data_IF_791239424804
#
_entry.id   IF_791239424804
#
_cell.length_a   1.000
_cell.length_b   1.000
_cell.length_c   1.000
_cell.angle_alpha   90.00
_cell.angle_beta   90.00
_cell.angle_gamma   90.00
#
_symmetry.space_group_name_H-M   'P 1'
#
loop_
_entity.id
_entity.type
_entity.pdbx_description
1 polymer ?
#
# COMPACT_ATOMS: atom_id res chain seq x y z
N UNK A 1 -40.83 20.07 16.34
CA UNK A 1 -40.68 21.40 16.49
C UNK A 1 -39.46 22.03 17.39
N UNK A 2 -38.61 22.90 17.06
CA UNK A 2 -38.16 23.31 17.56
C UNK A 2 -36.80 24.01 16.74
N UNK A 3 -36.70 24.77 16.01
CA UNK A 3 -35.28 24.81 15.00
C UNK A 3 -34.55 26.37 15.89
N UNK A 4 -33.13 26.32 16.56
CA UNK A 4 -31.96 27.38 16.44
C UNK A 4 -31.13 26.71 15.69
N UNK A 5 -30.83 27.15 14.31
CA UNK A 5 -30.02 28.63 14.17
C UNK A 5 -28.35 28.89 14.64
N UNK A 6 -27.66 28.62 14.02
CA UNK A 6 -26.27 29.11 13.73
C UNK A 6 -25.16 29.83 14.49
N UNK A 7 -23.99 30.14 14.40
CA UNK A 7 -22.76 30.86 14.38
C UNK A 7 -21.70 30.35 13.76
N UNK A 8 -21.13 31.07 13.02
CA UNK A 8 -20.33 32.30 13.07
C UNK A 8 -19.26 31.74 13.78
N UNK A 9 -17.90 31.25 13.01
CA UNK A 9 -16.57 31.53 12.73
C UNK A 9 -15.95 31.52 11.91
N UNK A 10 -14.91 32.24 10.76
CA UNK A 10 -14.50 33.32 11.33
C UNK A 10 -12.80 33.28 10.64
N UNK A 11 -12.80 34.71 9.81
CA UNK A 11 -11.79 34.90 8.96
C UNK A 11 -10.56 34.87 10.18
N UNK A 12 -9.37 34.48 9.40
CA UNK A 12 -8.03 34.49 10.04
C UNK A 12 -7.38 35.16 8.92
N UNK A 13 -6.94 36.40 8.46
CA UNK A 13 -5.92 36.82 7.42
C UNK A 13 -4.40 36.55 8.08
N UNK A 14 -3.53 35.91 8.05
CA UNK A 14 -2.20 36.15 7.90
C UNK A 14 -1.62 36.72 6.71
N UNK A 15 -0.82 38.35 7.35
CA UNK A 15 0.24 38.90 6.58
C UNK A 15 1.39 38.57 6.51
N UNK A 16 1.98 38.13 5.48
CA UNK A 16 3.58 37.99 5.51
C UNK A 16 4.15 39.18 4.84
N UNK A 17 4.97 40.04 5.53
CA UNK A 17 5.62 41.01 5.24
C UNK A 17 6.41 40.54 3.02
N UNK A 18 6.15 42.07 2.84
CA UNK A 18 7.16 42.20 1.19
C UNK A 18 8.76 42.71 1.74
N UNK A 19 9.85 42.22 1.63
CA UNK A 19 11.47 42.67 1.54
C UNK A 19 11.98 42.81 0.28
N UNK A 20 11.68 43.99 -0.20
CA UNK A 20 12.48 44.94 -1.29
C UNK A 20 13.64 44.70 -0.84
N UNK A 21 14.42 43.73 -1.65
CA UNK A 21 15.79 44.19 -1.76
C UNK A 21 16.18 44.41 -3.29
N UNK A 22 17.20 45.82 -3.22
CA UNK A 22 17.28 46.10 -4.14
C UNK A 22 18.45 45.79 -4.75
N UNK A 23 18.87 44.81 -5.65
CA UNK A 23 20.54 44.59 -6.27
C UNK A 23 20.92 43.55 -7.42
N UNK A 24 21.19 44.21 -8.32
CA UNK A 24 22.19 43.61 -9.71
C UNK A 24 22.35 42.37 -9.66
N UNK A 25 21.80 42.02 -10.90
CA UNK A 25 22.59 41.39 -12.45
C UNK A 25 23.78 40.33 -12.06
N UNK A 26 22.84 39.42 -12.69
CA UNK A 26 24.12 38.46 -13.90
C UNK A 26 22.84 36.94 -14.11
N UNK A 27 22.50 37.28 -15.82
CA UNK A 27 22.42 36.49 -16.29
C UNK A 27 22.72 34.93 -15.64
N UNK A 28 21.28 34.33 -15.47
CA UNK A 28 20.81 33.22 -15.43
C UNK A 28 20.24 32.88 -16.79
N UNK A 29 20.45 32.03 -17.25
CA UNK A 29 20.04 30.85 -18.12
C UNK A 29 18.73 30.03 -17.03
N UNK A 30 17.85 31.08 -16.39
CA UNK A 30 16.85 30.47 -15.70
C UNK A 30 15.92 29.94 -16.76
N UNK A 31 16.20 28.82 -17.00
CA UNK A 31 14.80 27.60 -17.15
C UNK A 31 13.96 28.22 -15.90
N UNK A 32 13.56 29.06 -15.82
CA UNK A 32 12.31 29.62 -15.28
C UNK A 32 11.29 27.73 -14.87
N UNK A 33 11.62 27.16 -14.03
CA UNK A 33 10.63 26.08 -13.87
C UNK A 33 9.55 26.77 -13.48
N UNK A 34 8.47 27.22 -14.53
CA UNK A 34 7.69 27.72 -15.11
C UNK A 34 6.29 27.42 -13.36
N UNK A 35 6.06 28.10 -12.44
CA UNK A 35 5.56 27.93 -11.32
C UNK A 35 4.45 26.89 -12.31
N UNK A 36 3.80 26.09 -11.64
CA UNK A 36 2.51 25.28 -11.97
C UNK A 36 1.43 26.54 -11.26
N UNK A 37 0.48 26.49 -11.98
CA UNK A 37 -0.95 27.54 -11.53
C UNK A 37 -1.83 26.11 -10.06
N UNK A 38 -1.39 25.95 -9.01
CA UNK A 38 -2.70 25.24 -8.31
C UNK A 38 -3.68 25.28 -8.40
N UNK A 39 -4.97 26.08 -9.40
CA UNK A 39 -5.80 26.59 -9.73
C UNK A 39 -5.79 25.79 -10.65
N UNK A 40 -4.94 25.26 -12.21
CA UNK A 40 -5.17 24.33 -12.96
C UNK A 40 -5.16 22.58 -12.73
N UNK A 41 -5.47 22.28 -11.40
CA UNK A 41 -5.20 21.36 -10.75
C UNK A 41 -6.43 21.28 -10.35
N UNK A 42 -7.64 20.45 -10.67
CA UNK A 42 -8.80 20.04 -10.04
C UNK A 42 -9.00 18.70 -9.51
N UNK A 43 -8.96 18.51 -8.27
CA UNK A 43 -9.70 16.79 -7.57
C UNK A 43 -11.15 16.89 -7.83
N UNK A 44 -12.07 15.97 -8.03
CA UNK A 44 -13.28 15.71 -8.34
C UNK A 44 -13.58 14.14 -7.63
N UNK A 45 -14.56 14.31 -6.64
CA UNK A 45 -15.40 12.69 -6.53
C UNK A 45 -16.63 12.73 -7.65
N UNK A 46 -15.96 11.74 -7.94
CA UNK A 46 -16.87 11.55 -9.59
C UNK A 46 -17.73 10.64 -9.44
N UNK A 47 -18.12 9.23 -8.53
CA UNK A 47 -18.78 8.37 -7.62
C UNK A 47 -18.48 7.42 -7.11
N UNK A 48 -19.55 6.58 -6.59
CA UNK A 48 -19.03 5.65 -5.63
C UNK A 48 -19.65 3.92 -6.29
N UNK A 49 -19.15 3.00 -6.10
CA UNK A 49 -19.32 1.78 -6.58
C UNK A 49 -20.96 1.81 -6.39
N UNK A 50 -21.55 0.59 -7.20
CA UNK A 50 -22.97 0.04 -6.78
C UNK A 50 -22.87 -0.53 -5.28
N UNK A 51 -21.92 -0.99 -4.89
CA UNK A 51 -21.66 -2.13 -3.15
C UNK A 51 -20.84 -1.05 -2.46
N UNK A 52 -20.82 0.26 -2.87
CA UNK A 52 -19.94 1.38 -2.11
C UNK A 52 -18.82 1.35 -1.36
N UNK A 53 -18.38 0.42 -1.66
CA UNK A 53 -16.83 -0.16 -1.25
C UNK A 53 -15.63 0.56 -1.70
N UNK A 54 -16.35 1.35 -2.80
CA UNK A 54 -14.82 2.60 -3.23
C UNK A 54 -15.51 3.40 -4.12
N UNK A 55 -14.80 4.69 -4.13
CA UNK A 55 -14.85 6.20 -4.03
C UNK A 55 -14.16 6.27 -5.10
N UNK A 56 -14.25 6.83 -6.27
CA UNK A 56 -13.81 6.92 -7.86
C UNK A 56 -13.55 8.33 -7.40
N UNK A 57 -12.19 8.87 -7.74
CA UNK A 57 -11.59 9.98 -7.91
C UNK A 57 -11.21 10.69 -9.15
N UNK A 58 -11.55 12.15 -9.69
CA UNK A 58 -10.86 12.60 -10.60
C UNK A 58 -10.02 13.63 -10.23
N UNK A 59 -8.73 13.33 -11.17
CA UNK A 59 -8.20 14.80 -11.36
C UNK A 59 -7.73 15.18 -12.99
N UNK A 60 -8.13 16.52 -12.82
CA UNK A 60 -8.18 17.18 -14.44
C UNK A 60 -7.03 18.09 -14.01
N UNK A 61 -5.87 18.41 -15.15
CA UNK A 61 -4.96 18.82 -15.39
C UNK A 61 -4.77 19.48 -16.51
N UNK A 62 -5.01 21.46 -16.34
CA UNK A 62 -5.25 22.02 -17.30
C UNK A 62 -3.95 22.67 -17.65
N UNK A 63 -2.98 22.06 -16.89
CA UNK A 63 -2.04 22.83 -16.73
C UNK A 63 -1.06 21.96 -18.61
N UNK A 64 -0.11 23.15 -19.21
CA UNK A 64 0.48 22.11 -20.17
C UNK A 64 1.20 21.59 -20.45
N UNK A 65 1.69 20.88 -19.13
CA UNK A 65 2.90 19.57 -19.07
C UNK A 65 2.25 19.04 -18.01
N UNK A 66 2.94 17.60 -17.49
CA UNK A 66 2.81 16.40 -16.88
C UNK A 66 3.12 16.98 -15.51
N UNK A 67 2.19 16.78 -14.63
CA UNK A 67 2.60 17.16 -12.70
C UNK A 67 2.67 15.57 -12.34
N UNK A 68 3.15 15.47 -11.20
CA UNK A 68 3.36 14.53 -10.41
C UNK A 68 2.64 15.06 -8.97
N UNK A 69 1.96 14.42 -8.32
CA UNK A 69 1.05 14.73 -6.91
C UNK A 69 1.61 14.13 -6.24
N UNK A 70 1.98 14.58 -5.02
CA UNK A 70 1.96 13.22 -3.96
C UNK A 70 0.55 13.11 -3.33
N UNK A 71 0.11 12.37 -2.61
CA UNK A 71 -0.87 11.84 -1.60
C UNK A 71 -0.75 11.88 -0.52
N UNK A 72 -1.87 12.38 0.24
CA UNK A 72 -2.05 11.57 1.69
C UNK A 72 -3.88 11.63 1.82
N UNK A 73 -3.70 10.71 2.71
CA UNK A 73 -4.79 10.07 2.98
C UNK A 73 -5.08 8.27 3.13
N UNK A 74 -6.51 7.73 2.44
CA UNK A 74 -6.81 6.58 2.21
C UNK A 74 -6.01 6.38 1.00
N UNK A 75 -5.44 4.91 1.00
CA UNK A 75 -4.68 4.16 -0.26
C UNK A 75 -5.83 4.37 -1.68
N UNK A 76 -5.01 4.66 -2.82
CA UNK A 76 -5.33 4.57 -3.58
C UNK A 76 -5.18 3.37 -4.56
N UNK A 77 -5.65 2.81 -5.39
CA UNK A 77 -5.99 2.12 -6.31
C UNK A 77 -6.11 2.61 -8.13
N UNK A 78 -5.10 2.10 -8.73
CA UNK A 78 -5.31 2.54 -9.89
C UNK A 78 -6.26 2.41 -10.52
N UNK A 79 -7.69 2.74 -11.37
CA UNK A 79 -8.28 2.71 -11.82
C UNK A 79 -7.47 2.32 -13.54
N UNK A 80 -6.93 1.22 -13.69
CA UNK A 80 -6.70 1.22 -15.27
C UNK A 80 -7.38 1.80 -16.22
N UNK A 81 -6.77 2.55 -16.73
CA UNK A 81 -7.73 3.44 -18.03
C UNK A 81 -7.03 4.24 -19.15
N UNK A 82 -6.37 3.37 -19.95
CA UNK A 82 -5.82 4.41 -21.42
C UNK A 82 -6.60 3.37 -22.29
N UNK A 83 -8.14 3.39 -22.90
CA UNK A 83 -8.39 2.97 -23.62
C UNK A 83 -7.37 3.64 -25.31
N UNK A 84 -6.64 2.59 -25.79
CA UNK A 84 -6.32 2.23 -26.97
C UNK A 84 -6.99 1.25 -28.16
N UNK A 85 -7.66 1.79 -29.07
CA UNK A 85 -8.21 0.78 -29.77
C UNK A 85 -7.37 -0.05 -30.53
N UNK A 86 -8.39 -1.16 -30.27
CA UNK A 86 -7.78 -2.76 -30.73
C UNK A 86 -7.72 -2.44 -32.45
N UNK A 87 -6.71 -2.33 -32.80
CA UNK A 87 -6.50 -2.93 -34.32
C UNK A 87 -5.46 -4.00 -34.54
N UNK A 88 -6.42 -5.54 -34.10
CA UNK A 88 -6.21 -6.69 -34.89
C UNK A 88 -5.18 -7.29 -35.52
N UNK A 89 -5.42 -8.36 -35.39
CA UNK A 89 -4.64 -9.60 -36.51
C UNK A 89 -3.16 -10.20 -35.78
N UNK A 90 -2.85 -11.27 -35.04
CA UNK A 90 -2.66 -12.38 -36.06
C UNK A 90 -2.51 -13.86 -34.84
N UNK A 91 -3.40 -14.37 -34.91
CA UNK A 91 -3.14 -15.76 -34.94
C UNK A 91 -1.91 -16.43 -33.91
N UNK A 92 -2.45 -17.14 -33.29
CA UNK A 92 -2.11 -19.17 -32.81
C UNK A 92 -1.44 -18.81 -31.21
N UNK A 93 -1.66 -19.18 -29.97
CA UNK A 93 -1.61 -20.94 -30.34
C UNK A 93 -2.55 -21.31 -29.42
N UNK A 94 -3.31 -22.49 -29.19
CA UNK A 94 -4.04 -22.95 -28.03
C UNK A 94 -3.25 -23.49 -26.80
N UNK A 95 -2.66 -22.57 -26.42
CA UNK A 95 -2.05 -23.36 -24.61
C UNK A 95 -3.55 -23.19 -23.80
N UNK A 96 -3.78 -24.47 -23.66
CA UNK A 96 -4.36 -24.48 -22.50
C UNK A 96 -3.63 -24.26 -20.98
N UNK A 97 -3.47 -22.54 -20.87
CA UNK A 97 -2.49 -21.83 -19.62
C UNK A 97 -3.45 -22.25 -18.64
N UNK A 98 -3.28 -22.95 -17.71
CA UNK A 98 -3.79 -23.52 -15.99
C UNK A 98 -4.03 -21.93 -15.63
N UNK A 99 -5.26 -21.82 -15.62
CA UNK A 99 -6.43 -20.94 -14.50
C UNK A 99 -6.04 -21.17 -13.18
N UNK A 100 -5.56 -21.52 -12.91
CA UNK A 100 -5.72 -21.03 -11.11
C UNK A 100 -4.58 -21.96 -10.66
N UNK A 101 -3.50 -21.35 -10.10
CA UNK A 101 -2.13 -21.98 -9.26
C UNK A 101 -1.43 -21.21 -8.38
N UNK A 102 -1.93 -19.54 -8.23
CA UNK A 102 -0.85 -18.59 -7.57
C UNK A 102 -0.66 -18.81 -6.54
N UNK A 103 -1.69 -19.73 -5.55
CA UNK A 103 -1.60 -20.07 -4.07
C UNK A 103 -0.72 -20.94 -4.26
N UNK A 104 -0.14 -22.19 -5.12
CA UNK A 104 0.64 -23.42 -4.83
C UNK A 104 1.88 -22.89 -4.79
N UNK A 105 2.39 -21.92 -5.69
CA UNK A 105 3.94 -21.56 -5.76
C UNK A 105 3.72 -20.90 -5.07
N UNK A 106 3.08 -19.77 -4.22
CA UNK A 106 3.26 -19.29 -3.00
C UNK A 106 3.31 -20.28 -1.68
N UNK A 107 2.59 -21.45 -1.63
CA UNK A 107 2.63 -22.47 -0.63
C UNK A 107 3.64 -23.26 -0.83
N UNK A 108 4.37 -23.15 -2.37
CA UNK A 108 5.87 -24.17 -1.74
C UNK A 108 6.72 -23.18 -1.65
N UNK A 109 7.22 -21.47 -2.07
CA UNK A 109 7.81 -20.54 -1.40
C UNK A 109 7.95 -20.69 0.36
N UNK A 110 6.28 -20.33 0.72
CA UNK A 110 6.29 -20.73 2.38
C UNK A 110 6.47 -21.87 3.12
N UNK A 111 6.20 -22.73 2.36
CA UNK A 111 6.95 -24.07 3.14
C UNK A 111 8.96 -24.51 2.62
N UNK A 112 8.92 -23.89 1.65
CA UNK A 112 10.99 -23.10 1.90
C UNK A 112 11.24 -22.63 2.82
N UNK A 113 10.46 -21.65 3.26
CA UNK A 113 11.08 -20.74 4.01
C UNK A 113 10.97 -21.62 5.43
N UNK A 114 9.47 -22.13 5.74
CA UNK A 114 9.20 -22.78 7.31
C UNK A 114 10.44 -24.65 7.03
N UNK A 115 10.78 -24.72 5.95
CA UNK A 115 12.03 -25.73 6.08
C UNK A 115 13.20 -25.27 6.43
N UNK A 116 13.80 -23.53 6.12
CA UNK A 116 14.98 -23.26 7.12
C UNK A 116 14.53 -23.20 8.31
N UNK A 117 13.72 -22.57 8.58
CA UNK A 117 13.05 -22.38 10.15
C UNK A 117 13.38 -23.44 11.11
N UNK A 118 12.84 -24.97 10.55
CA UNK A 118 12.72 -26.29 11.21
C UNK A 118 14.06 -27.10 11.16
N UNK A 119 14.81 -26.04 10.13
CA UNK A 119 16.38 -26.32 9.63
C UNK A 119 16.86 -25.81 10.87
N UNK A 120 16.65 -25.09 11.85
CA UNK A 120 17.17 -24.55 12.73
C UNK A 120 16.99 -25.35 14.12
N UNK A 121 15.66 -25.28 14.19
CA UNK A 121 15.03 -25.70 15.23
C UNK A 121 15.39 -27.10 15.60
N UNK A 122 16.27 -27.75 16.70
CA UNK A 122 16.95 -28.42 17.53
C UNK A 122 16.81 -29.28 18.06
N UNK A 123 15.37 -28.68 19.03
CA UNK A 123 15.02 -29.28 20.65
C UNK A 123 13.60 -28.98 20.42
N UNK A 124 12.91 -28.80 19.78
CA UNK A 124 11.40 -28.53 19.94
C UNK A 124 10.62 -29.50 18.58
N UNK A 125 9.62 -29.91 18.84
CA UNK A 125 8.83 -29.82 17.51
C UNK A 125 8.52 -28.78 16.43
N UNK A 126 9.06 -29.50 14.97
CA UNK A 126 9.29 -28.41 13.91
C UNK A 126 7.89 -27.58 13.73
N UNK A 127 7.40 -26.66 12.87
CA UNK A 127 6.62 -26.27 12.51
C UNK A 127 6.13 -27.14 11.27
N UNK A 128 4.76 -27.25 11.58
CA UNK A 128 3.72 -27.66 9.99
C UNK A 128 4.16 -26.60 8.88
N UNK A 129 3.96 -28.05 7.61
CA UNK A 129 3.83 -26.93 6.27
C UNK A 129 2.44 -26.95 6.29
N UNK A 130 2.25 -26.00 5.32
CA UNK A 130 0.79 -25.93 4.72
C UNK A 130 0.83 -26.68 3.51
N UNK A 131 -0.57 -26.86 3.48
CA UNK A 131 -1.03 -27.20 2.17
C UNK A 131 -1.85 -26.50 1.13
N UNK A 132 -2.79 -25.68 1.78
CA UNK A 132 -3.69 -24.25 1.14
C UNK A 132 -3.19 -23.03 1.96
N UNK A 133 -3.29 -21.69 0.74
CA UNK A 133 -2.84 -20.44 1.50
C UNK A 133 -4.36 -20.21 1.89
N UNK A 134 -4.45 -19.35 2.76
CA UNK A 134 -5.63 -18.64 3.17
C UNK A 134 -5.15 -17.56 4.12
N UNK A 135 -5.79 -16.26 4.52
CA UNK A 135 -5.49 -15.50 5.04
C UNK A 135 -5.77 -15.98 6.59
N UNK A 136 -6.23 -16.67 7.24
CA UNK A 136 -5.95 -17.62 8.41
C UNK A 136 -4.85 -18.35 8.56
N UNK A 137 -4.69 -18.41 7.40
CA UNK A 137 -3.29 -20.01 7.20
C UNK A 137 -1.91 -19.22 7.40
N UNK A 138 -1.95 -17.80 7.10
CA UNK A 138 -0.74 -17.60 7.08
C UNK A 138 -0.55 -16.68 8.78
N UNK A 139 -1.48 -16.56 9.34
CA UNK A 139 -1.79 -15.84 10.84
C UNK A 139 -1.56 -17.43 11.58
N UNK A 140 -1.97 -17.86 11.42
CA UNK A 140 -1.74 -19.27 11.93
C UNK A 140 -0.33 -19.85 12.29
N UNK A 141 0.05 -19.63 11.02
CA UNK A 141 1.57 -20.23 10.27
C UNK A 141 2.81 -19.28 11.42
N UNK A 142 2.08 -18.15 11.44
CA UNK A 142 2.75 -17.48 12.13
C UNK A 142 3.21 -17.27 13.61
N UNK A 143 2.24 -17.93 13.92
CA UNK A 143 1.82 -17.65 15.68
C UNK A 143 2.74 -19.66 16.05
N UNK A 144 2.67 -20.26 14.97
CA UNK A 144 3.42 -21.52 15.17
C UNK A 144 4.95 -21.36 14.74
N UNK A 145 5.57 -20.55 13.67
CA UNK A 145 6.61 -20.27 13.98
C UNK A 145 7.04 -19.46 15.34
N UNK A 146 6.61 -18.52 15.64
CA UNK A 146 6.97 -17.76 16.79
C UNK A 146 7.13 -18.47 17.76
N UNK A 147 6.22 -19.57 18.30
CA UNK A 147 6.20 -20.30 19.38
C UNK A 147 7.15 -21.11 19.37
N UNK A 148 7.51 -22.05 18.27
CA UNK A 148 8.47 -22.67 18.07
C UNK A 148 9.87 -22.04 18.09
N UNK A 149 10.12 -21.19 17.87
CA UNK A 149 11.73 -20.07 17.74
C UNK A 149 11.61 -19.85 19.39
N UNK A 150 10.63 -19.39 19.98
CA UNK A 150 10.50 -19.10 21.28
C UNK A 150 10.87 -20.68 22.39
N UNK A 151 10.24 -21.27 22.18
CA UNK A 151 10.14 -22.76 22.69
C UNK A 151 11.61 -22.93 22.81
N UNK A 152 12.37 -23.54 21.21
CA UNK A 152 13.96 -23.49 21.06
C UNK A 152 14.84 -22.88 21.72
N UNK A 153 14.84 -21.11 21.55
CA UNK A 153 15.68 -20.62 22.65
C UNK A 153 15.61 -21.05 24.07
N UNK A 154 14.09 -20.99 24.90
CA UNK A 154 13.86 -20.98 25.92
C UNK A 154 14.70 -22.35 26.51
N UNK A 155 14.58 -23.50 25.55
CA UNK A 155 15.10 -24.83 25.56
C UNK A 155 16.58 -24.88 25.39
N UNK A 156 17.11 -23.74 25.15
CA UNK A 156 18.83 -23.84 24.71
C UNK A 156 18.92 -22.82 26.04
N UNK A 157 18.20 -21.71 26.52
CA UNK A 157 18.56 -21.17 27.69
C UNK A 157 18.88 -22.18 29.20
N UNK A 158 17.63 -22.94 29.39
CA UNK A 158 17.64 -23.97 30.01
C UNK A 158 17.94 -25.15 30.10
N UNK A 159 19.11 -25.15 29.12
CA UNK A 159 20.01 -26.37 29.12
C UNK A 159 21.46 -25.66 29.83
N UNK A 160 21.42 -24.08 29.31
CA UNK A 160 22.78 -23.25 29.54
C UNK A 160 22.86 -22.78 31.15
N UNK A 161 21.94 -22.04 31.31
CA UNK A 161 21.66 -21.48 32.23
C UNK A 161 20.81 -21.56 33.20
N UNK A 162 20.08 -22.77 32.92
CA UNK A 162 18.52 -23.22 34.23
C UNK A 162 17.49 -22.54 34.34
N UNK A 163 17.08 -21.15 33.26
CA UNK A 163 16.16 -20.28 33.04
C UNK A 163 15.16 -19.80 31.46
N UNK A 164 14.52 -19.75 31.82
CA UNK A 164 13.56 -19.34 30.37
C UNK A 164 14.48 -17.49 30.13
N UNK A 165 14.50 -17.61 28.97
CA UNK A 165 15.12 -15.90 28.42
C UNK A 165 14.12 -14.85 28.11
N UNK A 166 13.21 -15.82 26.81
CA UNK A 166 12.72 -15.54 25.82
C UNK A 166 10.91 -15.11 26.43
N UNK A 167 10.19 -14.36 26.26
CA UNK A 167 8.73 -13.90 26.69
C UNK A 167 8.34 -14.84 25.27
N UNK A 168 7.00 -14.77 25.34
CA UNK A 168 5.90 -15.42 24.47
C UNK A 168 5.69 -13.96 23.06
N UNK A 169 6.08 -14.12 22.26
CA UNK A 169 5.97 -13.28 20.78
C UNK A 169 4.63 -13.34 20.04
N UNK A 170 3.88 -12.34 19.83
CA UNK A 170 2.69 -12.64 19.10
C UNK A 170 3.17 -11.85 17.29
N UNK A 171 3.81 -10.64 17.09
CA UNK A 171 4.50 -9.99 15.99
C UNK A 171 5.31 -10.16 15.90
N UNK A 172 6.11 -9.69 14.31
CA UNK A 172 7.49 -9.55 14.26
C UNK A 172 8.07 -8.28 14.97
N UNK A 173 7.38 -7.14 15.05
CA UNK A 173 7.68 -6.08 15.74
C UNK A 173 7.93 -6.90 17.69
N UNK A 174 6.93 -7.26 17.79
CA UNK A 174 7.55 -8.00 19.38
C UNK A 174 8.64 -8.59 19.48
N UNK A 175 9.31 -9.74 18.46
CA UNK A 175 9.93 -10.30 18.53
C UNK A 175 11.39 -9.76 18.00
N UNK A 176 11.55 -9.03 17.49
CA UNK A 176 12.45 -7.63 17.37
C UNK A 176 12.56 -7.15 18.44
N UNK A 177 11.71 -6.72 19.39
CA UNK A 177 11.58 -5.54 20.70
C UNK A 177 12.22 -6.96 21.45
N UNK A 178 11.81 -8.02 22.06
CA UNK A 178 12.75 -8.94 22.70
C UNK A 178 13.72 -9.28 22.26
N UNK A 179 14.34 -9.66 21.00
CA UNK A 179 15.45 -9.67 20.28
C UNK A 179 16.59 -8.50 21.31
N UNK A 180 16.05 -7.55 21.45
CA UNK A 180 16.96 -6.57 21.89
C UNK A 180 17.25 -6.26 22.90
N UNK A 181 16.52 -7.21 23.76
CA UNK A 181 16.71 -7.39 25.07
C UNK A 181 17.23 -8.59 25.60
N UNK A 182 17.22 -9.44 24.79
CA UNK A 182 18.03 -10.41 24.81
C UNK A 182 19.24 -10.55 25.26
N UNK A 183 19.79 -11.57 26.50
CA UNK A 183 21.19 -11.63 26.66
C UNK A 183 22.01 -12.50 25.94
N UNK A 184 21.52 -13.14 24.77
CA UNK A 184 22.36 -14.20 24.08
C UNK A 184 22.60 -14.13 22.59
N UNK A 185 23.23 -13.49 21.69
CA UNK A 185 23.15 -13.04 20.59
C UNK A 185 22.90 -14.05 19.71
N UNK A 186 22.81 -15.28 20.11
CA UNK A 186 22.33 -16.49 18.82
C UNK A 186 20.92 -16.73 19.44
N UNK A 187 20.20 -15.82 20.45
CA UNK A 187 18.58 -15.90 20.71
C UNK A 187 17.90 -14.77 20.16
N UNK A 188 19.03 -13.66 19.87
CA UNK A 188 18.39 -12.30 19.12
C UNK A 188 18.61 -12.82 17.73
N UNK A 189 19.90 -13.53 16.94
CA UNK A 189 19.64 -13.90 15.36
C UNK A 189 18.02 -15.04 15.31
N UNK A 190 18.01 -15.43 16.26
CA UNK A 190 16.95 -16.24 15.93
C UNK A 190 15.79 -15.70 15.88
N UNK A 191 15.38 -14.82 16.98
CA UNK A 191 14.41 -14.29 16.69
C UNK A 191 14.02 -12.98 16.01
N UNK A 192 15.74 -12.30 15.42
CA UNK A 192 15.30 -11.81 14.24
C UNK A 192 14.99 -12.49 12.38
N UNK A 193 15.57 -13.01 12.78
CA UNK A 193 15.71 -14.45 11.24
C UNK A 193 13.77 -14.89 11.47
N UNK A 194 12.97 -15.33 12.57
CA UNK A 194 11.99 -15.98 12.92
C UNK A 194 10.79 -14.37 12.28
N UNK A 195 11.10 -13.11 12.29
CA UNK A 195 10.48 -11.84 12.56
C UNK A 195 10.86 -11.69 11.32
N UNK A 196 12.29 -11.93 10.51
CA UNK A 196 12.21 -11.55 8.97
C UNK A 196 11.53 -12.57 8.06
N UNK A 197 11.19 -14.13 8.51
CA UNK A 197 10.69 -14.69 7.62
C UNK A 197 9.25 -14.94 8.08
N UNK A 198 8.73 -14.09 8.95
CA UNK A 198 6.94 -13.90 8.81
C UNK A 198 6.96 -13.07 8.16
N UNK A 199 7.49 -11.74 8.09
CA UNK A 199 7.35 -10.56 7.34
C UNK A 199 7.10 -10.90 5.58
N UNK A 200 8.51 -11.96 5.52
CA UNK A 200 8.06 -13.06 4.36
C UNK A 200 6.84 -13.45 4.19
N UNK A 201 6.80 -14.60 4.80
CA UNK A 201 5.81 -15.07 4.42
C UNK A 201 4.08 -14.44 4.47
N UNK A 202 3.94 -13.29 5.54
CA UNK A 202 3.10 -12.20 4.90
C UNK A 202 3.05 -11.76 3.73
N UNK A 203 4.00 -11.02 3.05
CA UNK A 203 4.31 -10.72 1.75
C UNK A 203 3.89 -11.71 0.89
N UNK A 204 4.25 -12.41 1.04
CA UNK A 204 3.85 -14.20 -0.38
C UNK A 204 2.66 -13.81 -0.01
N UNK A 205 2.32 -14.25 1.37
CA UNK A 205 0.28 -14.95 1.39
C UNK A 205 -0.23 -13.31 0.90
N UNK A 206 -0.20 -12.10 1.29
CA UNK A 206 -0.47 -11.11 0.65
C UNK A 206 -0.74 -10.70 -0.90
N UNK A 207 0.56 -11.17 -1.64
CA UNK A 207 0.50 -11.33 -2.80
C UNK A 207 -0.53 -12.72 -3.68
N UNK A 208 -0.05 -13.22 -2.96
CA UNK A 208 -0.80 -14.73 -3.62
C UNK A 208 -2.37 -14.67 -3.27
N UNK A 209 -3.02 -14.04 -2.50
CA UNK A 209 -4.28 -13.94 -2.01
C UNK A 209 -5.02 -12.63 -2.40
N UNK A 210 -4.10 -11.36 -2.57
CA UNK A 210 -4.63 -10.12 -3.59
C UNK A 210 -4.76 -10.55 -4.88
N UNK A 211 -4.66 -11.50 -5.74
CA UNK A 211 -5.52 -12.33 -7.04
C UNK A 211 -5.68 -10.97 -7.64
N UNK A 212 -4.79 -10.27 -8.12
CA UNK A 212 -4.49 -9.16 -9.39
C UNK A 212 -3.68 -10.17 -10.21
N UNK A 213 -4.74 -11.07 -11.01
CA UNK A 213 -3.22 -11.62 -12.38
C UNK A 213 -3.02 -10.44 -13.49
N UNK A 214 -1.86 -10.13 -13.13
CA UNK A 214 -0.91 -9.40 -14.88
C UNK A 214 0.07 -10.22 -14.76
N UNK A 215 -0.09 -11.66 -15.67
CA UNK A 215 0.65 -11.84 -16.23
C UNK A 215 0.46 -11.44 -18.02
N UNK A 216 1.19 -10.51 -17.67
CA UNK A 216 0.77 -9.25 -19.00
C UNK A 216 2.37 -9.15 -19.51
N UNK A 217 2.88 -10.93 -20.38
CA UNK A 217 4.21 -10.21 -21.42
C UNK A 217 4.22 -9.20 -22.08
N UNK A 218 4.86 -8.17 -21.50
CA UNK A 218 6.03 -7.23 -22.14
C UNK A 218 5.10 -5.90 -22.50
N UNK A 219 5.37 -5.20 -21.91
CA UNK A 219 6.14 -3.91 -22.44
C UNK A 219 6.86 -3.61 -21.03
N UNK A 220 8.15 -2.98 -21.35
CA UNK A 220 8.89 -2.56 -20.59
C UNK A 220 8.93 -0.67 -20.22
N UNK A 221 7.75 -0.88 -19.28
CA UNK A 221 7.60 0.23 -18.23
C UNK A 221 7.26 0.39 -16.80
N UNK A 222 8.90 0.31 -16.36
CA UNK A 222 9.23 0.64 -14.51
C UNK A 222 7.28 0.70 -13.75
N UNK A 223 6.90 -0.19 -12.99
CA UNK A 223 6.00 0.43 -11.88
C UNK A 223 6.44 -0.71 -10.39
N UNK A 224 7.70 -0.70 -10.22
CA UNK A 224 8.24 -1.08 -8.96
C UNK A 224 7.67 -0.05 -7.80
N UNK A 225 6.83 -0.59 -6.75
CA UNK A 225 6.40 0.20 -5.39
C UNK A 225 7.39 0.92 -5.18
N UNK A 226 6.75 1.69 -4.15
CA UNK A 226 7.19 2.80 -2.78
C UNK A 226 7.55 4.22 -3.58
N UNK A 227 6.54 4.92 -2.72
CA UNK A 227 6.37 6.19 -2.68
C UNK A 227 6.23 6.97 -3.64
N UNK A 228 4.62 7.36 -3.47
CA UNK A 228 4.14 8.91 -3.59
C UNK A 228 3.93 9.79 -4.53
N UNK A 229 3.30 9.50 -5.91
CA UNK A 229 2.87 10.35 -6.81
C UNK A 229 2.26 9.98 -7.67
N UNK A 230 1.09 10.41 -7.90
CA UNK A 230 -0.01 10.22 -9.22
C UNK A 230 0.76 11.26 -10.32
N UNK A 231 0.97 10.90 -11.42
CA UNK A 231 1.28 11.66 -12.74
C UNK A 231 -0.06 11.82 -13.25
N UNK A 232 -0.52 13.09 -13.77
CA UNK A 232 -1.27 13.80 -14.80
C UNK A 232 -0.53 14.51 -16.01
N UNK A 233 -0.88 13.75 -16.98
CA UNK A 233 -0.54 14.44 -18.58
C UNK A 233 -1.06 15.75 -18.32
N UNK A 234 -0.28 16.36 -19.54
CA UNK A 234 -0.73 17.98 -19.47
C UNK A 234 -1.94 17.63 -20.69
N UNK A 235 -2.84 19.06 -19.72
CA UNK A 235 -4.30 18.80 -20.32
C UNK A 235 -5.03 17.64 -20.64
N UNK A 236 -4.55 16.43 -19.40
CA UNK A 236 -4.81 15.59 -19.33
C UNK A 236 -5.97 16.01 -18.02
N UNK A 237 -6.39 13.95 -18.07
CA UNK A 237 -7.32 13.95 -16.72
C UNK A 237 -7.04 12.30 -16.28
N UNK A 238 -6.58 11.78 -15.04
CA UNK A 238 -6.56 10.73 -14.53
C UNK A 238 -7.61 10.23 -13.41
N UNK A 239 -7.80 9.07 -13.49
CA UNK A 239 -8.98 8.58 -12.59
C UNK A 239 -8.16 7.36 -11.67
N UNK A 240 -8.72 7.42 -10.27
CA UNK A 240 -8.44 6.39 -9.36
C UNK A 240 -9.14 6.39 -8.15
N UNK A 241 -9.14 4.86 -7.39
CA UNK A 241 -10.08 4.65 -6.42
C UNK A 241 -9.71 5.21 -5.14
N UNK A 242 -10.86 4.38 -3.80
CA UNK A 242 -9.88 4.82 -2.88
C UNK A 242 -11.03 3.91 -2.24
N UNK A 243 -10.71 3.01 -1.11
CA UNK A 243 -11.43 2.24 -0.07
C UNK A 243 -12.41 3.44 0.42
N UNK A 244 -14.01 3.16 0.24
CA UNK A 244 -15.02 3.68 1.20
C UNK A 244 -15.79 2.73 2.17
N UNK A 245 -15.01 2.27 3.76
CA UNK A 245 -15.38 1.88 4.64
C UNK A 245 -16.98 2.16 5.23
N UNK A 246 -17.86 1.53 5.77
CA UNK A 246 -19.18 1.48 6.31
C UNK A 246 -19.11 2.68 7.09
N UNK A 247 -19.88 3.92 7.12
CA UNK A 247 -20.25 4.98 8.05
C UNK A 247 -18.77 6.10 8.06
N UNK A 248 -17.84 5.64 7.22
CA UNK A 248 -16.27 6.55 6.83
C UNK A 248 -16.72 7.98 6.27
N UNK A 249 -16.05 8.64 5.83
CA UNK A 249 -15.49 9.54 5.18
C UNK A 249 -14.12 9.23 4.30
N UNK A 250 -13.44 9.25 3.19
CA UNK A 250 -13.03 9.26 2.32
C UNK A 250 -12.31 10.70 1.99
N UNK A 251 -11.28 11.08 2.45
CA UNK A 251 -10.71 12.05 2.35
C UNK A 251 -9.52 11.91 1.73
N UNK A 252 -9.14 12.26 0.44
CA UNK A 252 -7.73 12.61 -0.44
C UNK A 252 -7.33 14.07 -0.67
N UNK A 253 -6.41 14.53 -0.54
CA UNK A 253 -5.68 15.32 -0.59
C UNK A 253 -4.41 15.22 -1.12
N UNK A 254 -4.37 16.15 -2.52
CA UNK A 254 -3.23 16.10 -3.60
C UNK A 254 -1.87 17.18 -3.27
N UNK A 255 -1.13 17.25 -3.36
CA UNK A 255 0.11 18.27 -2.45
C UNK A 255 1.27 18.26 -4.18
N UNK A 256 1.71 19.48 -4.39
CA UNK A 256 2.90 19.51 -5.33
C UNK A 256 3.95 20.32 -4.19
N UNK A 257 5.17 20.04 -4.38
CA UNK A 257 5.99 20.46 -3.55
C UNK A 257 5.94 20.53 -2.78
N UNK A 258 5.19 19.70 -1.55
CA UNK A 258 4.85 19.66 -0.41
C UNK A 258 3.49 21.12 -0.07
N UNK A 259 3.46 21.54 -1.40
CA UNK A 259 2.17 22.27 -1.08
C UNK A 259 0.81 21.79 -1.19
N UNK A 260 -0.18 22.06 -0.24
CA UNK A 260 -1.89 21.46 -0.88
C UNK A 260 -2.19 22.03 -2.34
N UNK A 261 -2.36 21.09 -3.57
CA UNK A 261 -3.21 21.85 -4.56
C UNK A 261 -4.43 21.66 -4.48
N UNK A 262 -5.18 20.16 -4.25
CA UNK A 262 -6.50 19.98 -4.13
C UNK A 262 -6.94 19.23 -3.15
N UNK A 263 -8.02 19.02 -2.78
CA UNK A 263 -8.49 17.73 -1.95
C UNK A 263 -9.81 17.70 -2.35
N UNK A 264 -10.39 16.63 -1.86
CA UNK A 264 -11.70 16.05 -2.00
C UNK A 264 -12.14 15.03 -1.29
N UNK A 265 -13.34 15.22 -0.48
CA UNK A 265 -14.30 13.99 0.48
C UNK A 265 -15.43 13.31 -0.35
N UNK A 266 -15.41 12.26 0.51
CA UNK A 266 -16.54 10.82 -0.10
C UNK A 266 -17.07 10.78 1.18
N UNK A 267 -18.28 11.24 1.68
CA UNK A 267 -18.89 10.63 2.83
C UNK A 267 -20.23 9.55 2.43
N UNK A 268 -19.70 8.03 3.14
CA UNK A 268 -20.34 6.60 2.75
C UNK A 268 -21.70 6.67 2.63
N UNK A 269 -22.85 8.49 3.54
CA UNK A 269 -23.98 8.41 3.95
C UNK A 269 -24.10 9.41 3.04
N UNK A 270 -23.49 10.30 1.96
CA UNK A 270 -23.85 11.36 1.64
C UNK A 270 -23.65 11.69 0.42
N UNK A 271 -23.35 10.46 -0.72
CA UNK A 271 -23.11 10.20 -1.93
C UNK A 271 -24.35 9.43 -2.70
N UNK A 272 -24.81 9.85 -3.54
CA UNK A 272 -26.14 9.19 -4.47
C UNK A 272 -25.54 9.22 -5.45
N UNK A 273 -24.53 9.19 -6.03
CA UNK A 273 -24.02 9.16 -7.21
C UNK A 273 -23.26 7.64 -7.23
N UNK A 274 -23.71 7.21 -8.03
CA UNK A 274 -23.35 5.92 -8.32
C UNK A 274 -22.55 5.63 -9.58
N UNK A 275 -21.22 4.79 -9.57
CA UNK A 275 -20.90 4.80 -11.35
C UNK A 275 -21.68 3.99 -12.17
N UNK A 276 -22.38 4.33 -13.24
CA UNK A 276 -23.66 3.64 -13.90
C UNK A 276 -22.53 3.01 -14.35
N UNK A 277 -23.25 1.79 -14.36
CA UNK A 277 -22.51 0.42 -14.83
C UNK A 277 -22.89 0.46 -16.11
N UNK A 278 -22.72 1.11 -17.21
CA UNK A 278 -22.40 0.19 -19.00
C UNK A 278 -21.20 -0.49 -18.39
N UNK A 279 -21.39 -1.85 -18.35
CA UNK A 279 -20.62 -2.78 -18.73
C UNK A 279 -19.36 -2.01 -19.98
N UNK A 280 -18.10 -2.07 -19.62
CA UNK A 280 -16.93 -2.79 -20.53
C UNK A 280 -16.22 -2.66 -19.50
N UNK A 281 -15.78 -4.41 -18.98
CA UNK A 281 -14.96 -5.05 -19.12
C UNK A 281 -14.35 -4.75 -20.62
#
# INVERSE_FOLDING_TARGET
MIATSGALLGSGAIGVSAVQDDGDGSGSDDTDAAEIDPSAIRLVAECVDANREYATFRVDNDADRSITLTHEGTPLYDSGGTDEPDDGDDGNDGSEGDDGNDNAAAVEEINAIVEDINAKLENVDPVGTIDELTESTADDLQDEIFTQVVAEINAQAQEQIGADIADEVSTPEEARAEAEEMPVDRATDALNNAADSVEEIQSIAADATSGDGDDGDGDDDTGGGSDDGLTVAANGSTRFKTRLEEDCTATVTLSLNAETVAEATVDYNQQETYCDGEESC
#
